data_IF_323290949158
#
_entry.id   IF_323290949158
#
_cell.length_a   1.000
_cell.length_b   1.000
_cell.length_c   1.000
_cell.angle_alpha   90.00
_cell.angle_beta   90.00
_cell.angle_gamma   90.00
#
_symmetry.space_group_name_H-M   'P 1'
#
loop_
_entity.id
_entity.type
_entity.pdbx_description
1 polymer ?
#
# COMPACT_ATOMS: atom_id res chain seq x y z
N UNK A 1 13.62 -5.45 24.53
CA UNK A 1 13.59 -5.31 22.75
C UNK A 1 12.67 -4.30 22.27
N UNK A 2 11.60 -3.92 22.49
CA UNK A 2 10.68 -3.06 21.92
C UNK A 2 11.15 -1.82 22.02
N UNK A 3 11.51 -1.15 23.18
CA UNK A 3 12.80 0.05 23.46
C UNK A 3 13.24 0.60 22.30
N UNK A 4 13.69 -0.06 21.83
CA UNK A 4 14.92 0.02 20.29
C UNK A 4 13.90 0.86 19.27
N UNK A 5 12.82 0.48 19.24
CA UNK A 5 12.35 1.02 18.29
C UNK A 5 12.70 2.40 17.67
N UNK A 6 13.44 2.69 16.64
CA UNK A 6 13.26 3.69 16.24
C UNK A 6 12.21 4.57 15.53
N UNK A 7 11.65 5.51 15.95
CA UNK A 7 10.05 6.01 15.95
C UNK A 7 9.66 7.36 16.39
N UNK A 8 8.99 7.75 15.69
CA UNK A 8 8.21 9.24 16.77
C UNK A 8 8.13 9.10 17.85
N UNK A 9 8.18 9.96 19.06
CA UNK A 9 7.71 9.30 20.82
C UNK A 9 6.11 9.10 20.92
N UNK A 10 5.35 10.14 20.04
CA UNK A 10 3.89 9.56 19.45
C UNK A 10 3.52 8.11 19.11
N UNK A 11 3.90 7.81 18.14
CA UNK A 11 3.89 6.28 18.17
C UNK A 11 4.91 5.47 18.74
N UNK A 12 5.69 5.76 19.54
CA UNK A 12 6.32 4.23 20.31
C UNK A 12 5.29 4.79 21.77
N UNK A 13 4.72 5.72 22.39
CA UNK A 13 3.95 5.63 23.51
C UNK A 13 2.49 4.85 23.29
N UNK A 14 1.92 5.61 21.95
CA UNK A 14 0.97 4.31 21.53
C UNK A 14 1.13 3.42 21.53
N UNK A 15 2.13 2.56 20.91
CA UNK A 15 2.50 1.17 20.90
C UNK A 15 2.39 0.63 22.46
N UNK A 16 3.54 1.50 23.40
CA UNK A 16 3.47 1.00 24.82
C UNK A 16 2.10 1.49 26.05
N UNK A 17 1.09 1.84 25.41
CA UNK A 17 0.04 2.75 25.60
C UNK A 17 -0.64 1.24 27.15
N UNK A 18 -0.71 0.20 26.69
CA UNK A 18 -1.23 -0.94 27.53
C UNK A 18 -0.29 -1.56 28.14
N UNK A 19 0.86 -1.59 27.99
CA UNK A 19 1.94 -1.96 29.09
C UNK A 19 3.15 -2.83 28.15
N UNK A 20 4.12 -2.79 28.31
CA UNK A 20 4.89 -3.62 27.84
C UNK A 20 4.58 -5.14 27.43
N UNK A 21 4.34 -5.90 28.14
CA UNK A 21 3.85 -7.19 27.43
C UNK A 21 2.22 -7.55 26.52
N UNK A 22 1.56 -5.84 26.55
CA UNK A 22 0.69 -6.05 25.57
C UNK A 22 1.00 -5.68 24.08
N UNK A 23 1.85 -4.68 23.63
CA UNK A 23 2.99 -4.30 22.90
C UNK A 23 3.47 -5.67 22.24
N UNK A 24 4.39 -6.58 22.90
CA UNK A 24 5.06 -7.41 23.08
C UNK A 24 4.17 -8.51 22.21
N UNK A 25 3.04 -8.53 22.30
CA UNK A 25 1.49 -8.95 22.04
C UNK A 25 1.08 -8.84 20.52
N UNK A 26 0.93 -7.37 20.56
CA UNK A 26 0.44 -6.75 18.94
C UNK A 26 1.91 -7.38 18.50
N UNK A 27 2.84 -7.12 18.60
CA UNK A 27 4.04 -7.00 17.62
C UNK A 27 4.40 -8.75 17.46
N UNK A 28 4.09 -9.85 18.30
CA UNK A 28 4.18 -11.03 17.98
C UNK A 28 2.60 -11.39 16.54
N UNK A 29 1.62 -11.15 16.64
CA UNK A 29 0.68 -11.13 15.83
C UNK A 29 0.45 -10.63 14.76
N UNK A 30 1.28 -8.95 14.25
CA UNK A 30 1.14 -8.88 13.11
C UNK A 30 2.60 -9.32 12.56
N UNK A 31 3.72 -10.06 13.27
CA UNK A 31 4.46 -11.03 12.60
C UNK A 31 4.25 -12.07 12.18
N UNK A 32 3.34 -12.60 12.71
CA UNK A 32 2.47 -13.80 12.22
C UNK A 32 1.39 -14.03 10.87
N UNK A 33 0.80 -12.75 11.28
CA UNK A 33 -0.23 -11.99 9.71
C UNK A 33 0.56 -11.47 8.73
N UNK A 34 1.93 -11.63 8.92
CA UNK A 34 2.96 -11.10 7.93
C UNK A 34 3.21 -12.50 7.16
N UNK A 35 3.72 -13.49 7.99
CA UNK A 35 3.88 -14.52 7.60
C UNK A 35 2.96 -15.20 6.75
N UNK A 36 1.80 -15.11 7.72
CA UNK A 36 0.49 -16.01 6.59
C UNK A 36 0.36 -15.67 5.46
N UNK A 37 0.97 -14.55 5.11
CA UNK A 37 0.82 -13.98 3.72
C UNK A 37 2.26 -14.32 3.09
N UNK A 38 3.78 -15.05 4.00
CA UNK A 38 4.29 -15.50 2.55
C UNK A 38 5.73 -14.76 3.33
N UNK A 39 5.42 -13.47 4.31
CA UNK A 39 6.88 -13.46 4.33
C UNK A 39 7.24 -14.20 5.43
N UNK A 40 9.11 -14.40 5.18
CA UNK A 40 9.80 -15.29 6.21
C UNK A 40 9.54 -14.46 7.39
N UNK A 41 10.31 -14.98 8.48
CA UNK A 41 9.77 -14.42 10.33
C UNK A 41 10.88 -13.46 10.07
N UNK A 42 12.09 -13.29 9.00
CA UNK A 42 13.55 -12.12 9.40
C UNK A 42 13.01 -11.25 8.58
N UNK A 43 12.06 -11.32 7.60
CA UNK A 43 11.63 -10.13 6.57
C UNK A 43 10.40 -9.39 7.33
N UNK A 44 9.06 -10.04 8.03
CA UNK A 44 8.20 -9.64 8.52
C UNK A 44 8.52 -9.23 9.83
N UNK A 45 9.86 -9.39 10.26
CA UNK A 45 10.40 -8.90 11.72
C UNK A 45 11.05 -7.26 10.90
N UNK A 46 11.85 -7.56 9.90
CA UNK A 46 12.39 -6.40 9.03
C UNK A 46 11.38 -5.30 8.41
N UNK A 47 10.43 -5.48 8.49
CA UNK A 47 8.99 -4.76 7.89
C UNK A 47 8.85 -3.97 9.13
N UNK A 48 8.30 -4.35 10.13
CA UNK A 48 7.64 -3.60 11.32
C UNK A 48 8.58 -3.23 12.09
N UNK A 49 10.08 -3.73 12.08
CA UNK A 49 10.93 -2.53 12.51
C UNK A 49 11.60 -1.61 11.98
N UNK A 50 11.06 -1.24 10.51
CA UNK A 50 11.20 -0.54 9.66
C UNK A 50 10.11 0.75 9.54
N UNK A 51 8.95 -0.53 9.79
CA UNK A 51 7.79 0.79 9.56
C UNK A 51 6.78 -0.32 11.22
N UNK A 52 7.48 0.73 12.19
CA UNK A 52 6.95 0.44 13.60
C UNK A 52 4.65 1.25 13.59
N UNK A 53 4.72 1.65 12.79
CA UNK A 53 3.09 2.28 12.74
C UNK A 53 2.08 1.07 12.25
N UNK A 54 2.83 0.27 11.90
CA UNK A 54 2.19 -1.15 11.52
C UNK A 54 1.49 -2.15 12.76
N UNK A 55 2.07 -1.56 13.94
CA UNK A 55 1.87 -2.63 15.21
C UNK A 55 0.45 -1.63 15.26
N UNK A 56 0.34 -0.53 15.00
CA UNK A 56 -1.39 0.53 15.58
C UNK A 56 -2.20 -0.01 14.82
N UNK A 57 -1.83 -0.73 13.86
CA UNK A 57 -3.57 -0.94 13.08
C UNK A 57 -4.11 -2.20 13.42
N UNK A 58 -5.27 -2.05 13.30
CA UNK A 58 -5.89 -3.51 13.45
C UNK A 58 -5.23 -4.91 12.37
N UNK A 59 -5.21 -6.19 12.67
CA UNK A 59 -5.08 -6.77 11.95
C UNK A 59 -5.49 -7.29 10.31
N UNK A 60 -6.86 -7.03 10.56
CA UNK A 60 -7.53 -6.69 9.41
C UNK A 60 -7.23 -5.86 8.48
N UNK A 61 -7.23 -4.49 8.69
CA UNK A 61 -7.06 -3.79 7.70
C UNK A 61 -5.05 -3.90 6.98
N UNK A 62 -4.68 -4.98 8.07
CA UNK A 62 -3.02 -5.13 7.57
C UNK A 62 -2.94 -6.29 6.17
N UNK A 63 -4.17 -6.98 6.51
CA UNK A 63 -4.64 -7.94 5.73
C UNK A 63 -5.22 -7.21 4.45
N UNK A 64 -6.50 -6.67 4.56
CA UNK A 64 -6.84 -5.81 3.55
C UNK A 64 -5.88 -5.31 2.65
N UNK A 65 -5.24 -4.54 3.03
CA UNK A 65 -3.73 -3.71 2.49
C UNK A 65 -2.80 -4.41 1.40
N UNK A 66 -2.47 -6.25 2.10
CA UNK A 66 -1.41 -7.19 1.71
C UNK A 66 -2.79 -7.87 0.63
N UNK A 67 -3.97 -7.92 0.48
CA UNK A 67 -5.15 -8.72 -0.24
C UNK A 67 -4.72 -7.77 -1.54
N UNK A 68 -4.74 -6.59 -1.17
CA UNK A 68 -5.13 -5.39 -1.95
C UNK A 68 -3.79 -5.60 -3.05
N UNK A 69 -2.30 -5.11 -2.41
CA UNK A 69 -1.03 -5.23 -3.23
C UNK A 69 -1.03 -6.20 -3.80
N UNK A 70 -1.30 -7.57 -3.59
CA UNK A 70 -1.50 -9.01 -4.37
C UNK A 70 -2.25 -9.05 -5.53
N UNK A 71 -3.70 -8.46 -5.19
CA UNK A 71 -4.50 -9.12 -5.39
C UNK A 71 -4.84 -7.96 -7.04
N UNK A 72 -4.75 -6.73 -6.91
CA UNK A 72 -5.23 -5.38 -7.31
C UNK A 72 -4.09 -4.68 -8.05
N UNK A 73 -3.16 -4.68 -7.24
CA UNK A 73 -1.88 -3.91 -7.67
C UNK A 73 -0.66 -5.10 -8.46
N UNK A 74 -0.94 -6.59 -7.96
CA UNK A 74 -0.15 -7.67 -8.58
C UNK A 74 1.31 -7.61 -8.18
N UNK A 75 1.60 -6.58 -7.12
CA UNK A 75 2.69 -6.92 -6.56
C UNK A 75 2.99 -7.67 -5.36
N UNK A 76 4.64 -8.58 -5.88
CA UNK A 76 4.72 -9.49 -5.00
C UNK A 76 4.51 -9.11 -3.12
N UNK A 77 4.32 -9.87 -2.42
CA UNK A 77 4.14 -9.47 -1.08
C UNK A 77 5.75 -8.93 -0.60
N UNK A 78 6.91 -9.61 -1.46
CA UNK A 78 8.40 -9.23 -1.11
C UNK A 78 8.28 -7.44 -0.94
N UNK A 79 7.75 -7.26 -1.76
CA UNK A 79 8.02 -5.28 -1.97
C UNK A 79 7.66 -5.42 -0.64
N UNK A 80 6.82 -5.46 0.52
CA UNK A 80 6.81 -4.87 1.88
C UNK A 80 8.33 -4.80 2.16
N UNK A 81 9.27 -5.48 2.19
CA UNK A 81 10.40 -5.45 2.84
C UNK A 81 11.31 -4.22 2.11
N UNK A 82 10.99 -3.53 1.36
CA UNK A 82 11.57 -2.21 0.47
C UNK A 82 10.90 -0.93 0.53
N UNK A 83 9.86 -1.67 0.76
CA UNK A 83 8.45 -0.48 0.98
C UNK A 83 7.49 -0.72 2.07
N UNK A 84 8.16 -0.76 3.36
CA UNK A 84 7.04 -1.61 4.23
C UNK A 84 6.24 -0.24 4.75
N UNK A 85 6.78 1.24 4.25
CA UNK A 85 5.53 2.55 4.99
C UNK A 85 4.35 2.01 3.93
N UNK A 86 4.18 1.26 3.24
CA UNK A 86 2.70 1.15 2.17
C UNK A 86 2.00 0.70 3.51
N UNK A 87 2.25 -0.19 4.47
CA UNK A 87 1.88 -0.70 5.88
C UNK A 87 1.14 0.74 6.80
N UNK A 88 2.24 1.55 6.61
CA UNK A 88 1.86 2.84 7.64
C UNK A 88 1.23 3.75 6.79
N UNK A 89 1.07 3.53 5.86
CA UNK A 89 0.00 5.04 5.35
C UNK A 89 -1.49 4.72 5.36
N UNK A 90 -1.86 5.89 5.39
CA UNK A 90 -3.90 5.84 5.17
C UNK A 90 -4.26 5.13 3.91
N UNK A 91 -5.10 3.67 4.08
CA UNK A 91 -5.24 3.02 2.59
C UNK A 91 -6.21 3.63 1.64
N UNK A 92 -7.26 4.22 2.19
CA UNK A 92 -8.23 5.00 1.66
C UNK A 92 -7.94 6.64 1.18
N UNK A 93 -7.33 7.29 2.71
CA UNK A 93 -7.06 8.37 1.79
C UNK A 93 -6.11 8.52 1.19
N UNK A 94 -4.52 7.91 1.06
CA UNK A 94 -3.50 7.87 0.09
C UNK A 94 -3.56 6.87 -0.90
N UNK A 95 -3.76 5.29 -0.95
CA UNK A 95 -3.32 4.16 -1.42
C UNK A 95 -4.10 4.28 -2.85
N UNK A 96 -5.37 4.04 -2.21
CA UNK A 96 -6.55 4.12 -3.70
C UNK A 96 -6.96 5.11 -4.31
N UNK A 97 -6.81 6.58 -4.35
CA UNK A 97 -6.51 7.35 -4.56
C UNK A 97 -5.71 7.30 -5.92
N UNK A 98 -4.51 7.13 -5.37
CA UNK A 98 -3.00 7.15 -6.34
C UNK A 98 -3.58 6.22 -7.16
N UNK A 99 -3.63 4.79 -6.38
CA UNK A 99 -3.68 3.71 -7.35
C UNK A 99 -4.83 3.87 -8.74
N UNK A 100 -5.80 4.45 -8.53
CA UNK A 100 -6.90 4.88 -9.73
C UNK A 100 -6.27 5.58 -10.37
N UNK A 101 -5.59 6.83 -10.10
CA UNK A 101 -5.27 7.20 -11.36
C UNK A 101 -4.20 6.59 -11.89
N UNK A 102 -2.82 6.02 -11.54
CA UNK A 102 -2.27 5.39 -11.87
C UNK A 102 -3.15 4.40 -12.85
N UNK A 103 -3.96 3.50 -12.58
CA UNK A 103 -4.81 2.54 -13.63
C UNK A 103 -5.60 3.13 -14.70
N UNK A 104 -5.86 4.59 -14.34
CA UNK A 104 -6.87 5.15 -15.50
C UNK A 104 -5.53 5.73 -16.56
N UNK A 105 -4.73 5.93 -15.80
CA UNK A 105 -3.48 6.03 -16.72
C UNK A 105 -2.74 5.01 -17.57
N UNK A 106 -2.64 4.07 -17.14
CA UNK A 106 -2.44 3.18 -17.86
C UNK A 106 -3.18 2.20 -18.83
N UNK A 107 -4.28 2.71 -18.47
CA UNK A 107 -5.54 1.62 -19.77
C UNK A 107 -5.69 2.58 -20.52
N UNK A 108 -5.44 4.46 -20.42
CA UNK A 108 -5.47 5.23 -21.50
C UNK A 108 -3.70 5.73 -22.46
N UNK A 109 -2.92 4.41 -22.52
CA UNK A 109 -1.86 4.87 -22.61
C UNK A 109 -1.19 5.94 -22.17
N UNK A 110 -1.57 6.89 -21.38
CA UNK A 110 -1.25 7.83 -20.40
C UNK A 110 0.61 8.02 -19.47
N UNK A 111 0.86 6.81 -19.57
CA UNK A 111 2.05 6.50 -18.82
C UNK A 111 2.98 5.21 -19.81
N UNK A 112 4.21 5.74 -19.76
CA UNK A 112 5.30 5.40 -20.47
C UNK A 112 6.21 4.27 -20.20
N UNK A 113 6.16 4.36 -19.14
CA UNK A 113 6.63 3.06 -17.82
C UNK A 113 5.69 2.58 -16.46
N UNK A 114 5.53 1.56 -16.27
CA UNK A 114 4.79 0.91 -14.97
C UNK A 114 5.23 1.52 -13.77
N UNK A 115 4.58 2.38 -12.98
CA UNK A 115 4.66 3.08 -11.80
C UNK A 115 4.49 2.13 -10.49
N UNK A 116 6.12 1.73 -10.38
CA UNK A 116 6.49 1.12 -9.08
C UNK A 116 5.62 0.77 -7.78
N UNK A 117 5.53 0.40 -6.66
CA UNK A 117 4.96 0.94 -5.30
C UNK A 117 5.65 1.95 -4.51
N UNK A 118 6.80 1.89 -4.46
CA UNK A 118 7.60 2.90 -3.72
C UNK A 118 6.70 4.55 -4.56
N UNK A 119 6.67 4.56 -5.75
CA UNK A 119 6.24 6.05 -6.31
C UNK A 119 4.73 6.31 -5.82
N UNK A 120 3.94 5.17 -5.67
CA UNK A 120 2.37 4.99 -5.31
C UNK A 120 2.67 5.19 -3.70
N UNK A 121 3.65 4.81 -2.72
CA UNK A 121 3.60 5.15 -1.23
C UNK A 121 4.35 6.97 -0.73
N UNK A 122 5.72 6.84 -1.59
CA UNK A 122 6.70 7.42 -1.18
C UNK A 122 6.97 8.94 -1.90
N UNK A 123 6.01 8.97 -3.33
CA UNK A 123 5.86 10.46 -3.44
C UNK A 123 4.84 11.52 -2.60
N UNK A 124 5.27 12.39 -2.20
CA UNK A 124 4.21 13.60 -1.42
C UNK A 124 3.09 13.81 -2.49
N UNK A 125 2.20 14.33 -1.36
CA UNK A 125 0.65 14.46 -2.57
C UNK A 125 0.85 15.58 -3.54
N UNK A 126 1.34 16.99 -3.40
CA UNK A 126 1.95 17.73 -3.89
C UNK A 126 2.76 17.69 -5.75
N UNK A 127 4.30 15.89 -5.59
CA UNK A 127 4.91 15.74 -6.24
C UNK A 127 3.89 14.66 -7.05
N UNK A 128 2.96 13.59 -6.47
CA UNK A 128 2.31 13.01 -7.10
C UNK A 128 0.94 13.93 -7.88
N UNK A 129 0.51 14.55 -7.45
CA UNK A 129 -0.48 15.39 -8.55
C UNK A 129 0.02 16.28 -9.32
N UNK A 130 1.52 17.03 -9.46
CA UNK A 130 2.06 17.52 -10.75
C UNK A 130 2.50 16.91 -11.66
N UNK A 131 2.83 15.37 -11.42
CA UNK A 131 3.54 14.21 -12.28
C UNK A 131 2.47 13.43 -12.74
N UNK A 132 1.49 13.10 -12.40
CA UNK A 132 0.14 12.06 -12.40
C UNK A 132 -1.49 12.48 -12.55
N UNK A 133 -1.44 13.98 -12.21
CA UNK A 133 -2.93 14.57 -12.05
C UNK A 133 -2.52 15.92 -13.06
N UNK A 134 -1.99 16.61 -12.60
CA UNK A 134 -1.79 18.08 -13.51
C UNK A 134 -1.82 17.82 -14.56
N UNK A 135 -0.83 16.97 -15.16
CA UNK A 135 -0.71 16.70 -16.82
C UNK A 135 -2.30 16.24 -17.58
N UNK A 136 -2.92 16.00 -16.29
CA UNK A 136 -4.17 15.11 -17.46
C UNK A 136 -5.49 15.57 -16.85
N UNK A 137 -5.99 16.40 -17.29
CA UNK A 137 -7.56 16.93 -16.96
C UNK A 137 -8.67 16.12 -16.03
N UNK A 138 -8.58 14.78 -16.77
CA UNK A 138 -9.17 13.55 -16.45
C UNK A 138 -9.38 13.02 -15.02
N UNK A 139 -7.67 13.11 -14.59
CA UNK A 139 -7.14 12.33 -13.36
C UNK A 139 -7.75 13.53 -11.87
N UNK A 140 -8.18 14.70 -12.61
CA UNK A 140 -8.58 15.92 -11.12
C UNK A 140 -9.87 15.10 -10.77
N UNK A 141 -10.73 14.75 -11.74
CA UNK A 141 -11.82 13.93 -10.89
C UNK A 141 -11.94 12.96 -10.23
N UNK A 142 -10.85 12.03 -10.53
CA UNK A 142 -10.33 10.61 -10.13
C UNK A 142 -9.92 11.01 -8.57
N UNK A 143 -8.89 12.30 -8.70
CA UNK A 143 -8.11 11.99 -7.58
C UNK A 143 -8.71 13.27 -6.30
N UNK A 144 -9.28 13.97 -7.04
CA UNK A 144 -10.02 15.10 -6.43
C UNK A 144 -11.16 14.56 -5.33
N UNK A 145 -11.85 13.56 -5.46
CA UNK A 145 -12.96 13.45 -4.53
C UNK A 145 -12.91 13.28 -2.96
N UNK A 146 -12.22 13.65 -2.14
CA UNK A 146 -12.22 13.72 -1.20
C UNK A 146 -13.42 15.00 -0.41
N UNK A 147 -14.76 14.97 -0.85
CA UNK A 147 -16.00 15.40 -0.21
C UNK A 147 -16.99 14.27 0.37
N UNK A 148 -17.39 14.31 1.26
CA UNK A 148 -18.06 13.45 1.83
C UNK A 148 -19.44 12.94 1.27
N UNK A 149 -19.90 11.32 1.42
CA UNK A 149 -20.92 10.51 1.37
C UNK A 149 -21.72 11.07 0.48
N UNK A 150 -21.66 10.07 -0.89
CA UNK A 150 -22.82 9.44 -1.40
C UNK A 150 -22.19 8.66 -2.51
N UNK A 151 -22.89 7.37 -2.08
CA UNK A 151 -23.18 6.20 -3.15
C UNK A 151 -22.45 5.39 -3.72
N UNK A 152 -21.59 4.27 -3.83
CA UNK A 152 -21.78 3.27 -4.93
C UNK A 152 -22.33 3.52 -6.15
N UNK A 153 -21.86 4.04 -7.03
CA UNK A 153 -22.40 3.42 -8.85
C UNK A 153 -21.52 2.16 -8.63
N UNK A 154 -21.69 1.20 -9.27
CA UNK A 154 -21.25 0.40 -9.32
C UNK A 154 -19.85 -0.07 -10.03
N UNK A 155 -18.88 -0.55 -9.48
CA UNK A 155 -17.52 -0.83 -10.41
C UNK A 155 -17.77 -0.55 -11.73
N UNK A 156 -16.61 -0.16 -12.43
CA UNK A 156 -16.67 0.01 -14.05
C UNK A 156 -16.05 -1.43 -13.97
N UNK A 157 -17.05 -2.09 -15.05
CA UNK A 157 -16.62 -3.40 -15.39
C UNK A 157 -15.54 -3.37 -16.13
N UNK A 158 -14.58 -3.02 -16.25
CA UNK A 158 -13.48 -3.16 -17.60
C UNK A 158 -13.58 -4.25 -18.07
N UNK A 159 -14.06 -4.63 -18.98
CA UNK A 159 -14.96 -5.41 -20.00
C UNK A 159 -13.29 -6.29 -20.43
N UNK A 160 -13.45 -7.55 -19.94
CA UNK A 160 -11.64 -8.29 -19.82
C UNK A 160 -11.47 -8.74 -21.65
N UNK A 161 -11.47 -7.58 -22.51
CA UNK A 161 -11.17 -7.99 -23.67
C UNK A 161 -9.84 -9.19 -23.55
N UNK A 162 -10.21 -10.33 -24.81
CA UNK A 162 -9.49 -10.99 -24.61
C UNK A 162 -8.14 -11.05 -25.33
N UNK A 163 -7.19 -11.07 -24.88
CA UNK A 163 -6.09 -10.84 -24.96
C UNK A 163 -5.10 -12.09 -25.14
N UNK A 164 -5.93 -12.71 -26.71
CA UNK A 164 -4.83 -13.70 -27.12
C UNK A 164 -3.26 -14.51 -26.55
N UNK A 165 -3.34 -15.54 -25.58
CA UNK A 165 -2.07 -15.64 -25.51
C UNK A 165 -0.57 -15.37 -26.68
N UNK A 166 0.38 -14.72 -26.29
CA UNK A 166 1.27 -15.64 -26.66
C UNK A 166 2.53 -14.37 -26.06
N UNK A 167 3.39 -14.97 -25.47
CA UNK A 167 4.97 -14.48 -24.49
C UNK A 167 5.41 -14.30 -23.29
N UNK A 168 5.63 -15.57 -22.68
CA UNK A 168 6.58 -15.24 -21.52
C UNK A 168 7.80 -14.35 -21.55
N UNK A 169 7.49 -13.17 -20.45
CA UNK A 169 8.64 -12.57 -20.12
C UNK A 169 8.32 -12.34 -19.04
N UNK A 170 9.46 -12.37 -18.18
CA UNK A 170 9.26 -12.14 -16.48
C UNK A 170 8.73 -11.10 -16.10
N UNK A 171 7.52 -11.13 -14.91
CA UNK A 171 7.10 -10.22 -14.34
C UNK A 171 8.71 -9.84 -13.29
N UNK A 172 8.95 -8.47 -14.26
CA UNK A 172 9.64 -7.40 -12.81
C UNK A 172 8.81 -5.77 -12.37
N UNK A 173 7.79 -6.45 -11.91
CA UNK A 173 7.23 -5.38 -11.02
C UNK A 173 7.90 -4.74 -10.16
N UNK A 174 8.91 -3.46 -10.44
CA UNK A 174 10.15 -3.16 -9.91
C UNK A 174 9.00 -2.39 -8.33
N UNK A 175 9.62 -3.30 -7.13
CA UNK A 175 9.28 -2.04 -5.83
C UNK A 175 10.20 -1.21 -6.30
#
# INVERSE_FOLDING_TARGET
>A
MLRSLKCRVVIKENIFRDGEFRAGYKVKLRIDCLRKHGLTHRDAYKVLWKEPRVILYEIEDIEKKIEFLVRQTKFDVQCLVEVPEYLGVNFDKQIIPRFNVIQYLQANDGLGDEVGLRNLVKLSRLRFYNMYVKPYPECEKIYGRFAGDVGFGPAIRLECGSFSSHNNILSQARC
#
